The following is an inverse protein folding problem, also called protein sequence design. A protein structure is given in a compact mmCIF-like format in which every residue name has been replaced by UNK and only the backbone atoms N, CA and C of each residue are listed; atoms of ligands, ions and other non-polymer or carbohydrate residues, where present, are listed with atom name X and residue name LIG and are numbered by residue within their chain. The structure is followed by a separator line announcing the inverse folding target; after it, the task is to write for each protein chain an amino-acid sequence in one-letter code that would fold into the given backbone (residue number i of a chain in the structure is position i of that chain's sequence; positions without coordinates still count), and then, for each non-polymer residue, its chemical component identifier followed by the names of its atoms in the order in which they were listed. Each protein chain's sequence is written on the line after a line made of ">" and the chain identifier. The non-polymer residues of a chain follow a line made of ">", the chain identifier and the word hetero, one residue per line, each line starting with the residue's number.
data_IF_364151683343
#
_entry.id   IF_364151683343
#
_cell.length_a   1.000
_cell.length_b   1.000
_cell.length_c   1.000
_cell.angle_alpha   90.00
_cell.angle_beta   90.00
_cell.angle_gamma   90.00
#
_symmetry.space_group_name_H-M   'P 1'
#
loop_
_entity.id
_entity.type
_entity.pdbx_description
1 polymer ?
#
# COMPACT_ATOMS: atom_id res chain seq x y z
N UNK A 1 -3.72 -16.29 47.00
CA UNK A 1 -3.82 -17.20 47.86
C UNK A 1 -3.93 -18.89 47.46
N UNK A 2 -3.18 -19.84 47.15
CA UNK A 2 -3.67 -21.37 47.45
C UNK A 2 -2.63 -21.84 47.30
N UNK A 3 -1.92 -22.43 49.04
CA UNK A 3 -0.97 -23.24 49.39
C UNK A 3 -1.64 -24.43 49.11
N UNK A 4 -0.73 -25.00 48.24
CA UNK A 4 -0.39 -26.66 48.48
C UNK A 4 1.05 -27.50 48.71
N UNK A 5 0.53 -28.58 49.44
CA UNK A 5 1.22 -28.76 50.36
C UNK A 5 2.37 -29.62 49.60
N UNK A 6 3.81 -29.66 50.18
CA UNK A 6 4.93 -30.85 50.27
C UNK A 6 4.47 -32.56 50.60
N UNK A 7 4.94 -33.12 49.17
CA UNK A 7 5.83 -34.31 50.12
C UNK A 7 7.56 -33.87 49.89
N UNK A 8 8.61 -34.07 50.40
CA UNK A 8 9.67 -34.38 50.54
C UNK A 8 10.08 -35.88 49.89
N UNK A 9 11.01 -35.52 48.94
CA UNK A 9 11.75 -37.08 49.62
C UNK A 9 12.91 -37.00 48.67
N UNK A 10 14.07 -37.66 48.87
CA UNK A 10 15.43 -38.59 48.82
C UNK A 10 15.95 -37.60 47.60
N UNK A 11 17.18 -37.39 48.00
CA UNK A 11 18.42 -37.26 47.42
C UNK A 11 18.35 -38.35 46.30
N UNK A 12 19.01 -37.86 44.69
CA UNK A 12 20.00 -38.37 44.18
C UNK A 12 20.76 -37.50 43.28
N UNK A 13 22.30 -36.92 44.41
CA UNK A 13 23.39 -36.48 43.77
C UNK A 13 23.75 -37.06 42.61
N UNK A 14 22.50 -36.60 41.52
CA UNK A 14 22.86 -37.34 40.73
C UNK A 14 24.30 -36.41 39.61
N UNK A 15 25.39 -36.50 40.01
CA UNK A 15 26.57 -36.42 39.43
C UNK A 15 26.39 -35.94 37.65
N UNK A 16 25.24 -35.22 37.49
CA UNK A 16 25.11 -34.87 35.78
C UNK A 16 26.42 -34.14 35.44
N UNK A 17 27.22 -34.89 34.76
CA UNK A 17 28.16 -33.95 34.08
C UNK A 17 27.86 -32.50 33.72
N UNK A 18 28.87 -31.11 33.69
CA UNK A 18 28.26 -30.03 33.20
C UNK A 18 27.94 -29.96 32.12
N UNK A 19 28.61 -30.84 30.71
CA UNK A 19 28.16 -30.86 29.34
C UNK A 19 26.74 -30.51 28.55
N UNK A 20 25.17 -30.85 29.37
CA UNK A 20 24.31 -30.99 28.99
C UNK A 20 23.63 -29.42 28.91
N UNK A 21 24.30 -28.81 29.95
CA UNK A 21 22.94 -27.80 29.98
C UNK A 21 23.71 -26.49 28.66
N UNK A 22 25.21 -26.60 28.81
CA UNK A 22 25.56 -26.23 27.63
C UNK A 22 24.92 -26.17 26.13
N UNK A 23 24.77 -26.91 25.65
CA UNK A 23 24.21 -27.93 24.62
C UNK A 23 22.46 -26.77 24.17
N UNK A 24 21.83 -26.60 25.25
CA UNK A 24 20.43 -25.91 25.29
C UNK A 24 20.41 -24.71 25.28
N UNK A 25 21.50 -23.97 25.40
CA UNK A 25 21.91 -22.81 25.63
C UNK A 25 22.25 -22.11 23.70
N UNK A 26 23.46 -22.78 23.79
CA UNK A 26 23.40 -23.06 22.30
C UNK A 26 22.64 -23.13 21.58
N UNK A 27 21.57 -24.33 21.21
CA UNK A 27 20.94 -24.09 20.47
C UNK A 27 19.79 -23.58 20.45
N UNK A 28 19.56 -22.99 21.27
CA UNK A 28 18.34 -21.76 21.66
C UNK A 28 19.50 -20.44 20.75
N UNK A 29 20.59 -20.06 21.04
CA UNK A 29 20.78 -18.70 20.31
C UNK A 29 21.45 -19.26 19.46
N UNK A 30 21.62 -20.35 18.35
CA UNK A 30 21.41 -20.78 17.21
C UNK A 30 19.97 -20.47 16.25
N UNK A 31 18.90 -20.88 17.32
CA UNK A 31 17.44 -20.76 16.94
C UNK A 31 17.06 -19.64 16.10
N UNK A 32 17.60 -18.44 17.45
CA UNK A 32 17.58 -16.81 17.24
C UNK A 32 17.56 -16.55 16.29
N UNK A 33 19.21 -16.62 15.51
CA UNK A 33 20.36 -16.58 14.63
C UNK A 33 19.49 -16.64 13.79
N UNK A 34 18.67 -18.04 13.61
CA UNK A 34 17.99 -18.54 12.30
C UNK A 34 16.98 -17.63 12.15
N UNK A 35 16.03 -17.54 12.85
CA UNK A 35 14.70 -16.64 12.76
C UNK A 35 14.63 -15.21 12.13
N UNK A 36 16.27 -14.70 12.70
CA UNK A 36 16.67 -13.09 11.82
C UNK A 36 17.38 -13.46 10.42
N UNK A 37 17.53 -14.30 10.15
CA UNK A 37 18.15 -14.74 8.31
C UNK A 37 17.10 -14.83 8.13
N UNK A 38 15.63 -15.10 8.73
CA UNK A 38 14.31 -15.21 7.66
C UNK A 38 13.37 -14.32 7.86
N UNK A 39 14.15 -13.28 8.00
CA UNK A 39 13.00 -12.23 7.73
C UNK A 39 12.94 -11.50 6.90
N UNK A 40 11.77 -11.70 6.44
CA UNK A 40 11.29 -10.87 4.95
C UNK A 40 11.28 -9.68 4.40
N UNK A 41 12.49 -9.35 3.23
CA UNK A 41 12.38 -8.18 3.24
C UNK A 41 11.13 -7.32 2.43
N UNK A 42 10.63 -6.69 3.43
CA UNK A 42 10.00 -5.59 2.77
C UNK A 42 10.36 -4.93 2.06
N UNK A 43 9.50 -5.97 1.11
CA UNK A 43 9.76 -4.88 -0.75
C UNK A 43 8.81 -3.40 -1.10
N UNK A 44 9.57 -2.87 -0.29
CA UNK A 44 8.17 -1.60 -1.06
C UNK A 44 8.01 -1.34 -2.30
N UNK A 45 6.87 -1.20 -2.62
CA UNK A 45 6.64 -1.04 -4.02
C UNK A 45 7.66 -0.23 -5.08
N UNK A 46 8.38 -0.78 -6.32
CA UNK A 46 9.19 -0.11 -6.65
C UNK A 46 8.97 1.15 -7.49
N UNK A 47 9.80 2.45 -7.97
CA UNK A 47 9.24 3.30 -8.24
C UNK A 47 8.51 2.55 -9.70
N UNK A 48 9.07 1.96 -10.47
CA UNK A 48 8.62 1.20 -11.68
C UNK A 48 6.61 0.63 -11.95
N UNK A 49 6.32 0.38 -10.96
CA UNK A 49 5.73 -0.19 -10.06
C UNK A 49 4.61 0.85 -9.97
N UNK A 50 4.81 2.17 -9.38
CA UNK A 50 4.53 2.93 -9.05
C UNK A 50 3.84 3.92 -10.73
N UNK A 51 5.31 3.76 -11.53
CA UNK A 51 4.86 4.77 -12.49
C UNK A 51 3.92 4.06 -13.43
N UNK A 52 3.85 2.75 -13.53
CA UNK A 52 2.89 1.92 -14.33
C UNK A 52 1.23 2.26 -13.61
N UNK A 53 1.03 2.32 -12.73
CA UNK A 53 0.22 2.42 -11.78
C UNK A 53 -0.72 3.87 -12.25
N UNK A 54 0.22 4.68 -11.79
CA UNK A 54 -0.21 6.13 -12.76
C UNK A 54 -0.75 5.94 -13.56
N UNK A 55 0.27 5.20 -14.94
CA UNK A 55 -0.35 5.70 -16.54
C UNK A 55 -1.55 4.59 -16.48
N UNK A 56 -2.08 3.67 -16.02
CA UNK A 56 -3.27 2.85 -15.86
C UNK A 56 -4.36 3.99 -15.52
N UNK A 57 -4.05 4.55 -14.45
CA UNK A 57 -4.95 5.32 -13.92
C UNK A 57 -5.45 6.33 -15.06
N UNK A 58 -4.10 7.34 -15.40
CA UNK A 58 -4.27 8.34 -16.73
C UNK A 58 -5.06 7.99 -17.90
N UNK A 59 -4.70 6.25 -18.43
CA UNK A 59 -5.59 5.85 -19.18
C UNK A 59 -7.01 5.79 -18.90
N UNK A 60 -7.15 5.07 -17.72
CA UNK A 60 -8.28 4.47 -17.69
C UNK A 60 -9.85 6.37 -17.61
N UNK A 61 -8.84 7.36 -16.95
CA UNK A 61 -9.19 8.65 -16.62
C UNK A 61 -9.52 9.15 -18.16
N UNK A 62 -8.64 9.20 -18.97
CA UNK A 62 -8.80 9.58 -20.34
C UNK A 62 -10.11 9.27 -21.38
N UNK A 63 -10.16 7.68 -21.00
CA UNK A 63 -11.11 6.84 -21.94
C UNK A 63 -12.57 7.32 -20.82
N UNK A 64 -12.35 8.07 -20.01
CA UNK A 64 -14.08 7.87 -19.52
C UNK A 64 -14.14 9.08 -19.83
N UNK A 65 -12.90 10.34 -19.78
CA UNK A 65 -13.58 11.76 -20.27
C UNK A 65 -14.42 11.88 -20.76
N UNK A 66 -15.58 12.98 -20.92
CA UNK A 66 -16.49 13.73 -22.42
C UNK A 66 -15.77 14.48 -23.21
N UNK A 67 -15.03 14.76 -22.20
CA UNK A 67 -13.88 16.35 -22.80
C UNK A 67 -13.37 15.63 -24.20
N UNK A 68 -13.78 16.09 -25.45
CA UNK A 68 -12.31 16.22 -26.79
C UNK A 68 -11.03 16.49 -26.67
N UNK A 69 -10.13 16.00 -27.02
CA UNK A 69 -8.40 16.17 -26.44
C UNK A 69 -8.14 16.57 -24.81
N UNK A 70 -9.01 15.36 -24.55
CA UNK A 70 -8.81 15.56 -23.03
C UNK A 70 -7.25 14.59 -22.71
N UNK A 71 -6.85 15.59 -21.75
CA UNK A 71 -5.31 15.63 -21.17
C UNK A 71 -4.99 15.51 -20.07
N UNK A 72 -4.30 15.04 -18.81
CA UNK A 72 -4.11 15.49 -17.97
C UNK A 72 -3.47 16.63 -17.32
N UNK A 73 -4.02 17.30 -16.19
CA UNK A 73 -3.28 18.38 -15.98
C UNK A 73 -3.01 18.17 -14.42
N UNK A 74 -1.65 18.39 -14.28
CA UNK A 74 -0.38 18.51 -13.02
C UNK A 74 -0.22 17.43 -12.62
N UNK A 75 -0.37 16.81 -11.19
CA UNK A 75 0.34 15.62 -10.43
C UNK A 75 -0.98 14.92 -10.07
N UNK A 76 -0.88 13.48 -10.08
CA UNK A 76 -1.82 12.48 -9.51
C UNK A 76 -2.28 13.28 -7.66
N UNK A 77 -3.25 13.11 -7.50
CA UNK A 77 -3.45 12.91 -5.72
C UNK A 77 -3.76 12.05 -5.77
N UNK A 78 -3.08 11.06 -4.88
CA UNK A 78 -2.95 10.05 -4.07
C UNK A 78 -3.67 9.79 -3.16
N UNK A 79 -4.98 9.33 -2.53
CA UNK A 79 -5.54 9.74 -1.51
C UNK A 79 -4.73 7.80 -0.42
N UNK A 80 -4.75 7.95 0.71
CA UNK A 80 -4.51 7.08 1.70
C UNK A 80 -5.35 5.21 1.28
N UNK A 81 -4.49 4.42 1.67
CA UNK A 81 -5.17 2.77 1.62
C UNK A 81 -6.56 3.09 1.63
N UNK A 82 -6.43 3.38 2.99
CA UNK A 82 -8.39 3.32 3.42
C UNK A 82 -9.31 4.21 1.93
N UNK A 83 -8.80 4.93 1.64
CA UNK A 83 -9.72 5.29 0.78
C UNK A 83 -9.83 4.44 -0.51
N UNK A 84 -8.65 4.14 -1.13
CA UNK A 84 -8.45 3.34 -2.32
C UNK A 84 -8.88 4.17 -3.29
N UNK A 85 -8.88 5.64 -3.43
CA UNK A 85 -9.09 6.33 -4.27
C UNK A 85 -7.78 7.16 -5.12
N UNK A 86 -7.54 7.48 -6.18
CA UNK A 86 -6.90 8.42 -6.78
C UNK A 86 -7.53 9.49 -7.31
N UNK A 87 -6.84 10.78 -7.29
CA UNK A 87 -7.84 12.03 -8.01
C UNK A 87 -6.77 12.45 -9.35
N UNK A 88 -6.66 12.82 -10.40
CA UNK A 88 -6.17 13.68 -11.02
C UNK A 88 -7.60 14.69 -11.69
N UNK A 89 -7.09 16.26 -12.46
CA UNK A 89 -7.80 16.76 -12.86
C UNK A 89 -7.46 16.55 -14.55
N UNK A 90 -8.48 16.70 -15.10
CA UNK A 90 -8.19 16.44 -17.00
C UNK A 90 -9.10 18.11 -17.97
N UNK A 91 -8.09 18.43 -18.55
CA UNK A 91 -8.86 19.43 -19.38
C UNK A 91 -8.73 18.96 -20.78
N UNK A 92 -9.95 19.70 -21.42
CA UNK A 92 -9.74 19.66 -22.97
C UNK A 92 -11.19 20.52 -23.74
N UNK A 93 -12.07 20.14 -24.57
CA UNK A 93 -12.75 20.53 -25.18
C UNK A 93 -13.95 20.00 -25.05
N UNK A 94 -15.11 20.97 -24.58
CA UNK A 94 -16.66 20.80 -24.45
C UNK A 94 -17.03 20.03 -26.35
N UNK A 95 -17.07 18.37 -26.44
CA UNK A 95 -17.53 18.30 -28.10
C UNK A 95 -19.37 18.80 -28.44
N UNK A 96 -19.67 18.68 -27.92
CA UNK A 96 -21.31 19.82 -27.90
C UNK A 96 -21.24 20.92 -28.12
N UNK A 97 -22.22 21.00 -29.49
CA UNK A 97 -21.95 21.89 -30.33
C UNK A 97 -22.05 23.59 -29.49
N UNK A 98 -23.22 23.49 -29.00
CA UNK A 98 -23.62 24.45 -28.59
C UNK A 98 -23.13 25.31 -27.15
N UNK A 99 -21.78 24.52 -26.65
CA UNK A 99 -20.78 24.60 -26.03
C UNK A 99 -19.47 25.40 -26.73
N UNK A 100 -19.19 25.68 -27.74
CA UNK A 100 -18.58 26.38 -29.32
C UNK A 100 -17.02 25.93 -28.65
N UNK A 101 -16.71 24.86 -28.55
CA UNK A 101 -15.36 24.26 -28.31
C UNK A 101 -14.37 24.86 -27.09
N UNK A 102 -15.38 25.43 -26.04
CA UNK A 102 -15.19 25.40 -24.70
C UNK A 102 -14.34 25.21 -24.23
N UNK A 103 -13.00 25.39 -23.72
CA UNK A 103 -12.22 24.77 -22.54
C UNK A 103 -13.34 23.99 -21.28
N UNK A 104 -13.24 22.62 -21.13
CA UNK A 104 -13.72 22.27 -19.90
C UNK A 104 -12.69 21.22 -19.21
N UNK A 105 -13.24 21.79 -17.98
CA UNK A 105 -12.33 20.50 -17.03
C UNK A 105 -13.31 19.74 -16.31
N UNK A 106 -12.63 18.43 -16.35
CA UNK A 106 -13.21 17.63 -15.28
C UNK A 106 -12.40 16.75 -14.18
N UNK A 107 -12.77 16.61 -13.21
CA UNK A 107 -12.28 15.49 -12.27
C UNK A 107 -12.45 14.19 -12.36
N UNK A 108 -11.41 13.70 -12.29
CA UNK A 108 -11.54 11.97 -12.35
C UNK A 108 -11.21 11.62 -11.17
N UNK A 109 -12.03 10.07 -10.89
CA UNK A 109 -11.45 9.65 -9.51
C UNK A 109 -11.44 8.01 -10.07
N UNK A 110 -10.57 7.68 -9.79
CA UNK A 110 -9.94 6.32 -10.21
C UNK A 110 -9.52 5.49 -8.53
N UNK A 111 -10.82 4.30 -9.18
CA UNK A 111 -10.66 3.10 -7.76
C UNK A 111 -9.68 2.07 -8.17
N UNK A 112 -8.52 2.24 -7.38
CA UNK A 112 -7.35 1.68 -7.19
C UNK A 112 -7.65 -0.11 -7.20
N UNK A 113 -8.47 -0.67 -6.36
CA UNK A 113 -9.14 -1.98 -6.52
C UNK A 113 -9.68 -2.78 -7.64
N UNK A 114 -10.40 -1.83 -8.10
CA UNK A 114 -11.43 -1.96 -9.48
C UNK A 114 -10.19 -1.50 -10.93
N UNK A 115 -9.67 -0.74 -10.69
CA UNK A 115 -9.56 -0.13 -11.82
C UNK A 115 -10.30 0.89 -12.46
N UNK A 116 -11.59 0.88 -11.97
CA UNK A 116 -12.98 1.77 -12.82
C UNK A 116 -11.93 3.46 -12.71
N UNK A 117 -12.56 4.21 -13.25
CA UNK A 117 -12.53 5.39 -13.67
C UNK A 117 -13.99 6.36 -13.65
N UNK A 118 -14.28 7.39 -12.65
CA UNK A 118 -15.60 8.00 -12.75
C UNK A 118 -14.90 9.69 -13.06
N UNK A 119 -15.81 10.28 -14.01
CA UNK A 119 -15.75 11.78 -14.32
C UNK A 119 -16.45 12.75 -14.00
N UNK A 120 -16.27 14.04 -13.31
CA UNK A 120 -17.73 14.60 -13.04
C UNK A 120 -17.01 16.18 -13.66
N UNK A 121 -17.87 17.03 -14.09
CA UNK A 121 -17.02 18.43 -14.28
C UNK A 121 -16.98 19.21 -13.35
N UNK A 122 -15.81 19.96 -13.70
CA UNK A 122 -14.60 20.45 -12.67
C UNK A 122 -14.32 22.11 -13.01
N UNK A 123 -15.03 22.49 -13.98
CA UNK A 123 -14.69 24.01 -14.57
C UNK A 123 -14.23 25.15 -13.46
N UNK A 124 -14.72 24.63 -12.45
CA UNK A 124 -14.32 26.02 -10.95
C UNK A 124 -12.90 25.49 -10.67
N UNK A 125 -12.10 24.32 -11.11
CA UNK A 125 -11.18 24.09 -10.04
C UNK A 125 -9.90 24.03 -11.02
N UNK A 126 -8.83 24.58 -10.15
CA UNK A 126 -7.22 25.19 -11.48
C UNK A 126 -6.61 24.24 -10.29
N UNK A 127 -5.39 24.03 -11.05
CA UNK A 127 -3.74 23.45 -10.63
C UNK A 127 -3.67 24.93 -9.99
N UNK A 128 -3.26 24.85 -8.72
CA UNK A 128 -2.35 25.91 -7.97
C UNK A 128 -1.09 26.00 -8.69
N UNK A 129 -0.18 27.36 -8.91
CA UNK A 129 0.64 27.28 -9.58
C UNK A 129 1.68 27.16 -8.52
#
# INVERSE_FOLDING_TARGET
>A
MLVLFIPAQAGIFFWLSPKKEQRMEYFQRISVLFLLLVSPVALASSPEAWQKSQQVMRQACINASTLSKAKVLGQVVEYDDSVGYSALLLEGLYPQKHMKNRRGRELCLFQRSSGRASVSEANQYRLAK
#
